data_IF_825114545519
#
_entry.id   IF_825114545519
#
_cell.length_a   1.000
_cell.length_b   1.000
_cell.length_c   1.000
_cell.angle_alpha   90.00
_cell.angle_beta   90.00
_cell.angle_gamma   90.00
#
_symmetry.space_group_name_H-M   'P 1'
#
loop_
_entity.id
_entity.type
_entity.pdbx_description
1 polymer ?
#
# COMPACT_ATOMS: atom_id res chain seq x y z
N UNK A 1 2.34 19.54 4.16
CA UNK A 1 3.17 18.86 3.12
C UNK A 1 4.32 19.54 3.59
N UNK A 2 5.09 18.38 3.63
CA UNK A 2 7.23 19.14 4.01
C UNK A 2 7.49 19.29 2.74
N UNK A 3 8.68 20.57 3.21
CA UNK A 3 9.48 20.90 2.07
C UNK A 3 10.57 20.85 2.23
N UNK A 4 11.51 20.93 1.09
CA UNK A 4 12.63 20.16 1.50
C UNK A 4 13.54 21.83 1.53
N UNK A 5 14.37 21.53 2.53
CA UNK A 5 15.31 23.03 2.58
C UNK A 5 16.17 23.15 1.29
N UNK A 6 16.35 24.40 0.93
CA UNK A 6 16.78 24.92 -0.26
C UNK A 6 18.33 24.35 -0.12
N UNK A 7 19.05 23.72 -1.14
CA UNK A 7 20.15 23.66 -1.35
C UNK A 7 20.59 22.24 -0.78
N UNK A 8 19.51 21.54 -0.04
CA UNK A 8 19.75 19.71 0.60
C UNK A 8 19.80 19.00 -0.69
N UNK A 9 20.58 18.52 -1.48
CA UNK A 9 20.34 17.18 -1.70
C UNK A 9 20.31 16.13 -1.39
N UNK A 10 19.21 15.34 -2.08
CA UNK A 10 18.61 13.79 -1.59
C UNK A 10 19.43 12.96 -1.92
N UNK A 11 20.20 11.98 -1.46
CA UNK A 11 20.66 10.72 -2.07
C UNK A 11 19.26 10.32 -2.84
N UNK A 12 20.22 9.14 -3.83
CA UNK A 12 19.35 8.07 -4.63
C UNK A 12 18.57 7.11 -3.09
N UNK A 13 17.34 7.03 -3.10
CA UNK A 13 16.87 6.09 -1.97
C UNK A 13 16.39 7.00 -0.78
N UNK A 14 16.32 7.81 -0.51
CA UNK A 14 15.97 9.14 0.69
C UNK A 14 14.76 9.76 0.27
N UNK A 15 14.31 9.44 -0.88
CA UNK A 15 13.08 10.27 -0.66
C UNK A 15 11.77 9.33 -0.05
N UNK A 16 10.99 10.00 0.20
CA UNK A 16 9.49 9.28 0.56
C UNK A 16 8.26 9.61 0.56
N UNK A 17 7.59 8.93 0.80
CA UNK A 17 5.96 9.53 0.63
C UNK A 17 5.00 9.14 1.82
N UNK A 18 4.65 10.23 2.66
CA UNK A 18 4.41 9.08 3.95
C UNK A 18 2.66 9.54 3.98
N UNK A 19 1.95 9.08 4.27
CA UNK A 19 0.31 9.01 4.16
C UNK A 19 -0.39 8.45 5.89
N UNK A 20 -1.11 9.27 6.09
CA UNK A 20 -1.44 9.24 7.14
C UNK A 20 -2.84 9.31 7.47
N UNK A 21 -4.06 8.45 7.86
CA UNK A 21 -5.28 8.54 8.18
C UNK A 21 -5.97 8.22 9.26
N UNK A 22 -7.13 8.15 9.33
CA UNK A 22 -7.99 7.60 10.96
C UNK A 22 -8.61 7.29 10.43
N UNK A 23 -8.85 5.79 11.01
CA UNK A 23 -10.45 4.92 10.73
C UNK A 23 -11.03 4.25 11.67
N UNK A 24 -12.62 4.75 11.75
CA UNK A 24 -12.75 3.65 12.81
C UNK A 24 -13.29 2.60 12.44
N UNK A 25 -12.35 1.96 13.20
CA UNK A 25 -12.27 0.19 13.33
C UNK A 25 -11.32 -0.24 14.59
N UNK A 26 -10.68 -1.56 14.83
CA UNK A 26 -10.49 -2.07 15.06
C UNK A 26 -8.77 -2.33 14.76
N UNK A 27 -7.61 -2.28 15.19
CA UNK A 27 -6.33 -2.56 14.74
C UNK A 27 -6.59 -4.10 14.10
N UNK A 28 -7.20 -5.24 14.87
CA UNK A 28 -7.04 -6.48 14.63
C UNK A 28 -8.01 -6.50 12.60
N UNK A 29 -9.13 -6.08 13.06
CA UNK A 29 -9.99 -5.60 11.49
C UNK A 29 -9.50 -5.13 10.61
N UNK A 30 -8.02 -3.94 11.14
CA UNK A 30 -7.58 -2.82 9.80
C UNK A 30 -6.32 -4.03 9.56
N UNK A 31 -5.81 -4.70 10.42
CA UNK A 31 -4.85 -5.75 10.25
C UNK A 31 -5.25 -7.18 9.11
N UNK A 32 -6.61 -7.38 8.95
CA UNK A 32 -7.26 -8.21 8.40
C UNK A 32 -7.38 -7.52 6.94
N UNK A 33 -7.68 -6.52 7.07
CA UNK A 33 -8.11 -6.13 5.42
C UNK A 33 -7.12 -5.58 4.63
N UNK A 34 -5.63 -5.80 5.35
CA UNK A 34 -4.00 -5.67 4.50
C UNK A 34 -4.16 -6.93 4.20
N UNK A 35 -4.18 -7.85 5.17
CA UNK A 35 -3.83 -9.36 5.07
C UNK A 35 -4.47 -10.61 4.23
N UNK A 36 -5.54 -10.46 4.56
CA UNK A 36 -6.38 -11.18 3.75
C UNK A 36 -6.55 -10.72 2.18
N UNK A 37 -6.55 -11.85 1.44
CA UNK A 37 -6.73 -11.44 -0.44
C UNK A 37 -8.19 -10.80 -0.84
N UNK A 38 -9.01 -11.48 -0.41
CA UNK A 38 -10.69 -10.72 -0.98
C UNK A 38 -10.72 -9.53 -0.76
N UNK A 39 -10.18 -9.53 1.20
CA UNK A 39 -10.68 -7.95 1.48
C UNK A 39 -9.47 -7.20 0.57
N UNK A 40 -8.92 -7.22 0.63
CA UNK A 40 -7.63 -6.41 0.14
C UNK A 40 -7.94 -6.02 -1.46
N UNK A 41 -8.90 -6.77 -2.06
CA UNK A 41 -8.73 -6.71 -3.27
C UNK A 41 -9.86 -5.73 -3.62
N UNK A 42 -11.06 -5.83 -2.43
CA UNK A 42 -11.88 -4.36 -2.79
C UNK A 42 -11.66 -2.96 -2.58
N UNK A 43 -10.45 -3.25 -2.30
CA UNK A 43 -10.00 -1.32 -2.25
C UNK A 43 -9.11 -1.40 -2.93
N UNK A 44 -7.90 -2.37 -3.32
CA UNK A 44 -6.95 -2.22 -4.41
C UNK A 44 -7.16 -3.03 -5.85
N UNK A 45 -8.54 -2.19 -6.42
CA UNK A 45 -8.95 -2.47 -7.69
C UNK A 45 -8.43 -3.69 -8.22
N UNK A 46 -9.17 -4.63 -7.37
CA UNK A 46 -8.76 -5.90 -7.54
C UNK A 46 -7.86 -6.99 -7.65
N UNK A 47 -6.89 -5.86 -7.31
CA UNK A 47 -5.37 -7.00 -6.69
C UNK A 47 -5.84 -7.49 -5.50
N UNK A 48 -5.44 -8.71 -5.36
CA UNK A 48 -4.94 -9.62 -4.46
C UNK A 48 -3.31 -9.98 -3.56
N UNK A 49 -3.39 -10.21 -2.31
CA UNK A 49 -1.75 -9.82 -1.96
C UNK A 49 -1.86 -11.20 -1.72
N UNK A 50 -1.06 -12.34 -1.30
CA UNK A 50 -0.89 -13.20 -0.91
C UNK A 50 0.18 -13.70 -0.37
N UNK A 51 0.75 -14.15 0.77
CA UNK A 51 1.57 -14.68 1.57
C UNK A 51 1.33 -15.38 2.88
N UNK A 52 2.26 -15.83 3.11
CA UNK A 52 2.01 -16.31 4.88
C UNK A 52 2.19 -15.51 5.76
N UNK A 53 2.37 -14.27 5.77
CA UNK A 53 2.79 -13.35 6.60
C UNK A 53 3.37 -13.36 7.94
N UNK A 54 4.46 -14.19 7.80
CA UNK A 54 5.83 -14.35 8.65
C UNK A 54 7.55 -13.49 8.46
N UNK A 55 7.65 -13.13 9.29
CA UNK A 55 9.07 -12.13 8.93
C UNK A 55 10.33 -13.19 8.14
N UNK A 56 10.14 -12.06 6.98
CA UNK A 56 11.18 -13.09 6.16
C UNK A 56 10.79 -13.67 4.64
N UNK A 57 9.07 -13.91 4.63
CA UNK A 57 8.15 -14.96 3.87
C UNK A 57 8.22 -13.79 2.86
N UNK A 58 7.74 -14.03 1.48
CA UNK A 58 7.39 -13.76 0.50
C UNK A 58 5.95 -12.96 0.56
N UNK A 59 5.64 -12.36 -0.53
CA UNK A 59 4.15 -11.63 -1.08
C UNK A 59 4.27 -11.37 -2.38
N UNK A 60 2.99 -12.05 -3.49
CA UNK A 60 2.74 -11.04 -4.20
C UNK A 60 1.63 -10.65 -4.41
N UNK A 61 1.37 -9.57 -5.10
CA UNK A 61 0.11 -8.82 -5.03
C UNK A 61 0.07 -8.88 -6.82
N UNK A 62 -1.60 -9.50 -7.34
CA UNK A 62 -1.56 -9.40 -8.76
C UNK A 62 -3.21 -9.94 -8.68
N UNK A 63 -3.64 -9.13 -10.38
CA UNK A 63 -5.12 -9.28 -10.58
C UNK A 63 -4.88 -11.09 -10.81
N UNK A 64 -5.79 -12.22 -10.19
CA UNK A 64 -5.45 -13.48 -10.39
C UNK A 64 -5.62 -13.51 -11.94
N UNK A 65 -4.78 -14.65 -12.66
CA UNK A 65 -5.09 -14.80 -13.84
C UNK A 65 -4.84 -13.22 -15.22
N UNK A 66 -4.08 -12.63 -14.08
CA UNK A 66 -4.21 -11.56 -15.48
C UNK A 66 -2.69 -10.51 -15.62
N UNK A 67 -2.64 -10.16 -14.12
CA UNK A 67 -1.19 -9.21 -14.38
C UNK A 67 -0.84 -9.40 -12.76
N UNK A 68 0.38 -9.35 -12.46
CA UNK A 68 1.45 -9.18 -11.33
C UNK A 68 1.45 -7.58 -11.62
N UNK A 69 1.36 -7.55 -10.41
CA UNK A 69 1.66 -6.14 -9.86
C UNK A 69 2.55 -5.83 -9.02
N UNK A 70 3.03 -6.31 -7.90
CA UNK A 70 4.04 -5.89 -7.32
C UNK A 70 4.69 -7.41 -6.64
N UNK A 71 5.66 -7.69 -6.14
CA UNK A 71 6.32 -9.10 -5.37
C UNK A 71 7.23 -8.39 -4.45
N UNK A 72 7.99 -8.45 -3.43
CA UNK A 72 8.59 -8.99 -2.54
C UNK A 72 9.08 -9.13 -1.11
N UNK A 73 9.22 -8.92 -0.44
CA UNK A 73 9.32 -9.84 1.24
C UNK A 73 9.06 -8.87 2.11
N UNK A 74 8.58 -10.06 3.48
CA UNK A 74 7.56 -8.94 5.01
C UNK A 74 9.17 -9.28 5.33
N UNK A 75 9.41 -7.70 6.29
CA UNK A 75 10.79 -7.89 6.47
C UNK A 75 10.47 -7.62 7.91
N UNK A 76 9.18 -7.06 8.15
CA UNK A 76 8.92 -7.26 9.94
C UNK A 76 7.49 -7.30 10.13
N UNK A 77 6.88 -8.46 10.40
CA UNK A 77 5.88 -8.23 10.57
C UNK A 77 5.13 -8.39 12.25
N UNK A 78 4.75 -7.26 12.65
CA UNK A 78 3.93 -7.32 14.28
C UNK A 78 2.94 -7.37 14.39
N UNK A 79 1.47 -8.09 14.08
CA UNK A 79 0.19 -8.20 14.07
C UNK A 79 -0.04 -8.08 15.21
N UNK A 80 -1.04 -6.81 15.57
CA UNK A 80 -1.85 -5.98 14.23
C UNK A 80 -1.17 -4.74 14.41
N UNK A 81 -0.04 -4.12 14.46
CA UNK A 81 0.56 -3.02 14.53
C UNK A 81 2.05 -2.88 13.43
N UNK A 82 2.12 -3.39 12.71
CA UNK A 82 3.50 -3.19 11.99
C UNK A 82 3.79 -4.34 11.05
N UNK A 83 3.97 -4.06 9.47
CA UNK A 83 3.82 -4.47 8.55
C UNK A 83 5.34 -3.84 8.18
N UNK A 84 6.61 -3.89 7.80
CA UNK A 84 7.37 -3.38 6.76
C UNK A 84 7.74 -4.96 5.75
N UNK A 85 7.62 -4.04 3.94
CA UNK A 85 8.07 -4.97 3.51
C UNK A 85 8.91 -4.19 2.11
N UNK A 86 9.48 -4.95 1.65
CA UNK A 86 9.89 -4.79 0.37
C UNK A 86 8.65 -4.71 -0.87
N UNK A 87 9.60 -3.40 -1.86
CA UNK A 87 8.13 -3.91 -2.88
C UNK A 87 8.92 -3.56 -4.30
N UNK A 88 8.77 -4.52 -4.73
CA UNK A 88 9.34 -4.29 -6.94
C UNK A 88 8.40 -4.03 -7.67
N UNK A 89 7.60 -2.87 -8.15
CA UNK A 89 6.42 -2.69 -8.76
C UNK A 89 6.84 -3.41 -10.19
N UNK A 90 5.71 -3.76 -10.43
CA UNK A 90 5.77 -5.15 -11.66
C UNK A 90 4.86 -4.69 -13.17
N UNK A 91 4.18 -3.47 -12.69
CA UNK A 91 2.57 -3.17 -13.85
C UNK A 91 2.69 -2.80 -14.82
N UNK A 92 4.29 -2.27 -15.46
CA UNK A 92 4.78 -1.86 -16.21
C UNK A 92 6.36 -1.80 -15.93
N UNK A 93 7.13 -1.32 -17.51
CA UNK A 93 8.26 -1.36 -17.60
C UNK A 93 9.07 -0.64 -16.67
N UNK A 94 7.93 1.07 -16.87
CA UNK A 94 8.36 2.05 -16.32
C UNK A 94 9.12 1.66 -14.62
N UNK A 95 7.67 1.27 -14.32
CA UNK A 95 7.78 1.55 -12.66
C UNK A 95 8.67 0.08 -12.57
N UNK A 96 9.19 -1.27 -13.07
CA UNK A 96 10.36 -1.83 -13.12
C UNK A 96 11.11 -1.22 -12.47
N UNK A 97 11.66 -0.50 -13.80
CA UNK A 97 13.28 0.26 -13.85
C UNK A 97 13.32 0.64 -12.97
N UNK A 98 12.25 1.35 -11.29
CA UNK A 98 12.55 2.11 -10.20
C UNK A 98 12.61 1.20 -9.15
N UNK A 99 12.96 0.14 -9.67
CA UNK A 99 13.67 -1.06 -8.16
C UNK A 99 12.40 -1.19 -7.11
N UNK A 100 13.55 -1.86 -5.93
CA UNK A 100 12.85 -1.99 -5.22
C UNK A 100 12.75 -1.15 -4.01
N UNK A 101 11.91 -0.40 -3.46
CA UNK A 101 11.26 0.13 -2.29
C UNK A 101 10.67 -0.30 -1.21
N UNK A 102 10.54 0.28 -0.12
CA UNK A 102 10.26 0.17 1.36
C UNK A 102 9.10 0.85 1.69
N UNK A 103 7.84 -0.22 2.31
CA UNK A 103 6.57 -0.06 2.74
C UNK A 103 6.85 -0.08 3.89
N UNK A 104 5.64 0.39 4.82
CA UNK A 104 6.20 0.60 5.79
C UNK A 104 4.24 0.91 6.52
N UNK A 105 3.97 -0.14 7.00
CA UNK A 105 2.36 0.12 8.00
C UNK A 105 2.12 -0.28 9.31
N UNK A 106 1.92 1.27 9.90
CA UNK A 106 1.79 0.87 11.18
C UNK A 106 0.93 1.19 11.68
N UNK A 107 0.46 0.44 12.43
CA UNK A 107 -1.53 0.64 13.16
C UNK A 107 -1.46 1.13 14.47
N UNK A 108 -2.17 2.35 14.94
CA UNK A 108 -2.18 2.44 15.96
C UNK A 108 -3.15 3.19 16.88
N UNK A 109 -3.83 2.22 17.84
CA UNK A 109 -5.27 2.62 18.38
C UNK A 109 -5.50 3.94 18.85
N UNK A 110 -6.76 4.51 18.83
CA UNK A 110 -6.95 5.92 19.08
C UNK A 110 -8.76 5.76 19.32
N UNK A 111 -8.53 5.20 20.98
CA UNK A 111 -9.35 5.19 21.25
C UNK A 111 -10.69 4.45 20.27
N UNK A 112 -11.45 4.50 19.88
CA UNK A 112 -12.66 3.56 18.80
C UNK A 112 -12.32 3.74 17.75
N UNK A 113 -11.02 4.28 17.42
CA UNK A 113 -10.44 4.24 15.80
C UNK A 113 -8.96 3.94 16.03
N UNK A 114 -8.23 4.04 14.52
CA UNK A 114 -7.31 3.70 14.47
C UNK A 114 -6.25 4.56 13.67
N UNK A 115 -5.35 5.11 13.78
CA UNK A 115 -4.79 5.99 13.26
C UNK A 115 -3.65 4.73 11.90
N UNK A 116 -3.76 4.62 10.90
CA UNK A 116 -2.75 4.60 10.14
C UNK A 116 -1.61 5.26 9.38
N UNK A 117 -0.86 4.86 9.27
CA UNK A 117 0.62 5.57 8.73
C UNK A 117 0.95 4.36 7.81
N UNK A 118 1.55 4.84 6.27
CA UNK A 118 1.81 4.07 5.41
C UNK A 118 3.47 5.18 5.06
N UNK A 119 4.26 4.64 5.28
CA UNK A 119 5.58 4.84 4.93
C UNK A 119 6.10 4.60 3.61
N UNK A 120 6.42 5.19 2.26
CA UNK A 120 6.29 4.43 1.48
C UNK A 120 8.01 5.59 1.08
N UNK A 121 9.37 4.37 1.42
CA UNK A 121 10.41 5.13 1.28
C UNK A 121 11.62 4.20 0.53
N UNK A 122 12.48 4.81 -0.15
CA UNK A 122 13.51 4.48 -0.72
C UNK A 122 12.90 4.33 -1.98
N UNK A 123 12.71 5.27 -1.85
CA UNK A 123 12.07 6.20 -3.37
C UNK A 123 13.62 6.72 -4.13
N UNK A 124 13.28 6.78 -5.92
CA UNK A 124 14.78 7.76 -5.96
C UNK A 124 14.00 9.59 -6.38
N UNK A 125 14.65 10.16 -5.79
CA UNK A 125 14.33 11.58 -5.77
C UNK A 125 13.50 12.13 -7.31
N UNK A 126 13.93 11.82 -8.28
CA UNK A 126 13.11 12.08 -9.25
C UNK A 126 12.52 10.94 -10.19
N UNK A 127 12.49 9.70 -9.52
CA UNK A 127 11.92 8.53 -9.41
C UNK A 127 10.19 8.71 -10.51
N UNK A 128 9.80 7.41 -10.91
CA UNK A 128 8.45 7.38 -11.55
C UNK A 128 7.47 7.35 -9.98
N UNK A 129 6.67 8.90 -10.04
CA UNK A 129 5.36 8.97 -9.17
C UNK A 129 4.50 7.62 -9.07
N UNK A 130 4.20 7.62 -10.14
CA UNK A 130 3.37 5.75 -10.34
C UNK A 130 3.65 4.73 -9.20
N UNK A 131 4.87 4.90 -8.72
CA UNK A 131 4.63 3.54 -7.94
C UNK A 131 4.22 3.92 -6.20
N UNK A 132 4.15 5.33 -5.86
CA UNK A 132 3.39 5.56 -4.98
C UNK A 132 1.81 6.82 -4.98
N UNK A 133 1.73 6.73 -6.19
CA UNK A 133 0.65 7.88 -6.22
C UNK A 133 -0.80 7.31 -6.44
N UNK A 134 -0.99 5.87 -6.15
CA UNK A 134 -2.34 5.72 -5.93
C UNK A 134 -2.41 5.02 -4.07
N UNK A 135 -1.74 5.45 -3.25
CA UNK A 135 -1.87 5.40 -2.02
C UNK A 135 -2.96 6.16 -1.49
N UNK A 136 -3.66 7.47 -1.84
CA UNK A 136 -4.71 8.09 -1.47
C UNK A 136 -6.10 7.47 -1.95
N UNK A 137 -6.21 6.91 -3.11
CA UNK A 137 -7.00 6.30 -3.42
C UNK A 137 -7.26 5.03 -2.74
N UNK A 138 -6.13 4.05 -2.99
CA UNK A 138 -6.31 2.70 -1.64
C UNK A 138 -6.43 3.01 -0.22
N UNK A 139 -6.37 4.42 0.24
CA UNK A 139 -6.37 4.57 1.87
C UNK A 139 -7.87 5.19 2.22
N UNK A 140 -8.77 5.80 0.92
CA UNK A 140 -9.49 5.86 1.01
C UNK A 140 -11.06 4.72 0.74
N UNK A 141 -10.25 4.04 -0.04
CA UNK A 141 -11.14 2.78 -0.37
C UNK A 141 -11.21 1.89 1.25
N UNK A 142 -9.73 1.74 1.69
CA UNK A 142 -9.91 1.08 3.18
C UNK A 142 -11.09 1.53 3.83
N UNK A 143 -10.24 3.20 3.99
CA UNK A 143 -11.33 3.31 5.22
C UNK A 143 -12.50 3.54 4.83
N UNK A 144 -13.83 3.35 3.48
CA UNK A 144 -14.76 3.51 2.92
C UNK A 144 -15.49 2.21 3.69
N UNK A 145 -14.44 1.24 2.92
CA UNK A 145 -14.88 -0.58 3.33
C UNK A 145 -15.19 -0.57 4.71
N UNK A 146 -13.99 -0.43 5.93
CA UNK A 146 -14.11 -0.32 6.97
C UNK A 146 -15.02 0.13 7.97
N UNK A 147 -15.42 1.27 7.20
CA UNK A 147 -16.24 1.79 8.58
C UNK A 147 -17.91 1.79 7.84
N UNK A 148 -17.98 1.41 6.58
CA UNK A 148 -19.35 1.49 5.87
C UNK A 148 -20.25 -0.11 5.20
N UNK A 149 -18.86 -1.03 5.05
CA UNK A 149 -18.96 -2.33 4.48
C UNK A 149 -18.85 -2.20 2.99
N UNK A 150 -19.02 -0.81 2.82
CA UNK A 150 -19.22 -0.65 0.69
C UNK A 150 -18.01 -0.51 0.32
N UNK A 151 -17.93 -0.43 -0.95
CA UNK A 151 -16.34 0.04 -2.00
C UNK A 151 -16.93 1.14 -2.36
N UNK A 152 -15.49 2.01 -2.49
CA UNK A 152 -15.38 3.23 -2.90
C UNK A 152 -15.53 3.50 -4.10
N UNK A 153 -15.94 3.70 -5.12
CA UNK A 153 -15.77 4.36 -6.29
C UNK A 153 -14.48 5.47 -6.43
N UNK A 154 -13.57 4.89 -7.24
CA UNK A 154 -12.66 6.34 -7.44
C UNK A 154 -11.83 6.16 -9.05
N UNK A 155 -11.10 6.47 -9.46
CA UNK A 155 -10.79 6.94 -10.44
C UNK A 155 -10.14 5.74 -10.89
N UNK A 156 -9.15 5.24 -10.47
CA UNK A 156 -8.50 3.90 -10.14
C UNK A 156 -9.12 2.52 -10.67
N UNK A 157 -10.77 2.98 -9.78
CA UNK A 157 -11.07 1.49 -9.77
C UNK A 157 -11.91 1.46 -11.18
N UNK A 158 -12.65 2.51 -11.77
CA UNK A 158 -13.31 2.94 -13.07
C UNK A 158 -12.60 2.59 -13.78
N UNK A 159 -10.54 2.77 -14.08
CA UNK A 159 -10.13 2.54 -14.98
C UNK A 159 -9.68 0.72 -15.20
N UNK A 160 -9.90 0.29 -13.69
CA UNK A 160 -9.75 -1.29 -13.83
C UNK A 160 -10.76 -2.32 -13.47
N UNK A 161 -12.43 -1.28 -13.68
CA UNK A 161 -13.52 -1.97 -13.94
C UNK A 161 -13.77 -3.24 -14.74
N UNK A 162 -13.52 -2.26 -16.41
CA UNK A 162 -13.52 -3.36 -17.61
C UNK A 162 -13.41 -4.49 -17.39
N UNK A 163 -11.75 -4.61 -16.93
CA UNK A 163 -10.53 -5.39 -16.96
C UNK A 163 -10.90 -6.34 -16.03
N UNK A 164 -11.61 -6.45 -14.94
CA UNK A 164 -12.59 -7.19 -14.34
C UNK A 164 -13.67 -8.08 -14.13
N UNK A 165 -14.25 -7.31 -15.29
CA UNK A 165 -15.80 -7.90 -16.10
C UNK A 165 -16.06 -9.08 -16.02
#
# INVERSE_FOLDING_TARGET
MEKFEAGVALAPGDTKAVFEIFIKTTPERLWEAITDPKMRAKYTFGVETHSDWTPGSSYASGVPGMIDIAAGENLEVDPPHKLVQSMNALWSDDVKAEGTSIVTWEIEQVADSCRLTVVHDQLRPDGNGEIYGGWPMILSGLKTLLETGETLTTPGSLLYAGAGA
#
